data_IF_342323108455
#
_entry.id   IF_342323108455
#
_cell.length_a   1.000
_cell.length_b   1.000
_cell.length_c   1.000
_cell.angle_alpha   90.00
_cell.angle_beta   90.00
_cell.angle_gamma   90.00
#
_symmetry.space_group_name_H-M   'P 1'
#
loop_
_entity.id
_entity.type
_entity.pdbx_description
1 polymer ?
#
# COMPACT_ATOMS: atom_id res chain seq x y z
N UNK A 1 -17.95 2.41 -21.79
CA UNK A 1 -18.43 1.64 -23.01
C UNK A 1 -18.13 1.32 -23.90
N UNK A 2 -17.54 0.20 -24.52
CA UNK A 2 -17.99 -0.48 -25.93
C UNK A 2 -18.95 0.06 -26.40
N UNK A 3 -19.28 0.44 -27.63
CA UNK A 3 -21.38 0.59 -28.44
C UNK A 3 -20.80 -1.48 -28.70
N UNK A 4 -21.35 -1.39 -29.47
CA UNK A 4 -21.67 -3.13 -30.45
C UNK A 4 -20.46 -2.67 -31.62
N UNK A 5 -19.71 -3.50 -31.94
CA UNK A 5 -18.59 -3.52 -32.90
C UNK A 5 -18.66 -4.04 -34.31
N UNK A 6 -20.49 -3.52 -34.89
CA UNK A 6 -20.65 -3.17 -35.86
C UNK A 6 -20.61 -1.94 -36.19
N UNK A 7 -19.95 -2.16 -37.32
CA UNK A 7 -19.99 -0.67 -38.83
C UNK A 7 -20.66 -0.40 -38.91
N UNK A 8 -21.32 0.97 -38.14
CA UNK A 8 -21.55 2.34 -39.21
C UNK A 8 -23.35 2.09 -38.21
N UNK A 9 -22.90 1.39 -36.45
CA UNK A 9 -23.77 1.53 -35.32
C UNK A 9 -23.31 2.76 -34.41
N UNK A 10 -24.36 3.81 -34.11
CA UNK A 10 -23.31 4.53 -32.70
C UNK A 10 -23.25 4.06 -31.70
N UNK A 11 -22.44 4.08 -30.42
CA UNK A 11 -22.33 3.64 -29.42
C UNK A 11 -23.92 4.10 -28.64
N UNK A 12 -24.45 5.25 -28.87
CA UNK A 12 -26.06 5.22 -28.18
C UNK A 12 -27.13 5.43 -29.39
N UNK A 13 -28.40 5.41 -28.76
CA UNK A 13 -29.48 5.39 -30.02
C UNK A 13 -29.68 4.66 -31.24
N UNK A 14 -29.37 3.55 -30.52
CA UNK A 14 -29.97 2.24 -30.99
C UNK A 14 -30.48 1.17 -30.61
N UNK A 15 -31.18 0.26 -31.63
CA UNK A 15 -31.68 -0.92 -31.06
C UNK A 15 -31.29 -2.14 -31.42
N UNK A 16 -31.70 -3.07 -30.83
CA UNK A 16 -31.06 -4.43 -31.28
C UNK A 16 -32.55 -5.48 -31.30
N UNK A 17 -32.73 -6.49 -31.90
CA UNK A 17 -33.37 -7.46 -31.74
C UNK A 17 -32.83 -9.06 -32.07
N UNK A 18 -32.75 -9.91 -30.98
CA UNK A 18 -32.86 -11.28 -31.02
C UNK A 18 -33.75 -12.18 -31.33
N UNK A 19 -34.19 -12.53 -31.99
CA UNK A 19 -34.87 -14.09 -32.59
C UNK A 19 -34.50 -15.26 -32.04
N UNK A 20 -35.38 -16.53 -31.92
CA UNK A 20 -34.87 -17.60 -31.90
C UNK A 20 -35.84 -18.55 -31.19
N UNK A 21 -35.54 -20.04 -31.07
CA UNK A 21 -36.16 -20.96 -30.19
C UNK A 21 -35.38 -21.21 -29.49
N UNK A 22 -36.07 -21.75 -28.17
CA UNK A 22 -35.71 -22.45 -27.43
C UNK A 22 -36.91 -23.84 -26.93
N UNK A 23 -36.13 -24.81 -26.73
CA UNK A 23 -36.73 -25.83 -26.17
C UNK A 23 -36.07 -26.64 -25.02
N UNK A 24 -36.95 -26.56 -23.97
CA UNK A 24 -37.03 -26.85 -22.61
C UNK A 24 -36.65 -28.82 -22.63
N UNK A 25 -35.89 -29.32 -21.67
CA UNK A 25 -35.49 -30.45 -21.74
C UNK A 25 -36.67 -31.46 -20.85
N UNK A 26 -36.79 -30.42 -20.03
CA UNK A 26 -37.88 -31.28 -19.04
C UNK A 26 -39.86 -30.30 -18.69
N UNK A 27 -40.61 -31.02 -18.62
CA UNK A 27 -41.97 -30.24 -18.57
C UNK A 27 -41.85 -30.05 -17.05
N UNK A 28 -41.87 -28.15 -16.85
CA UNK A 28 -41.75 -27.68 -15.14
C UNK A 28 -42.05 -26.40 -15.75
N UNK A 29 -42.17 -25.43 -14.59
CA UNK A 29 -42.40 -23.90 -14.66
C UNK A 29 -40.90 -23.36 -15.06
N UNK A 30 -40.57 -22.54 -16.12
CA UNK A 30 -39.45 -21.84 -16.20
C UNK A 30 -39.46 -20.15 -15.86
N UNK A 31 -39.01 -19.59 -15.27
CA UNK A 31 -38.76 -18.06 -14.99
C UNK A 31 -37.97 -17.29 -15.90
N UNK A 32 -38.01 -16.65 -16.86
CA UNK A 32 -37.09 -15.90 -17.66
C UNK A 32 -36.78 -14.70 -16.75
N UNK A 33 -35.72 -14.20 -16.43
CA UNK A 33 -35.03 -12.85 -16.35
C UNK A 33 -34.27 -11.79 -17.07
N UNK A 34 -34.89 -10.61 -17.33
CA UNK A 34 -34.23 -9.56 -18.24
C UNK A 34 -33.92 -9.06 -17.54
N UNK A 35 -32.95 -8.30 -17.58
CA UNK A 35 -31.95 -7.25 -16.63
C UNK A 35 -31.40 -6.19 -18.04
N UNK A 36 -31.73 -4.99 -17.38
CA UNK A 36 -31.24 -4.23 -18.57
C UNK A 36 -31.26 -2.70 -18.59
N UNK A 37 -30.29 -1.91 -19.57
CA UNK A 37 -30.59 -0.48 -19.21
C UNK A 37 -30.06 -0.02 -20.96
N UNK A 38 -31.02 0.87 -21.40
CA UNK A 38 -31.92 1.13 -20.91
C UNK A 38 -33.60 0.23 -21.47
N UNK A 39 -34.36 0.38 -22.36
CA UNK A 39 -35.27 -0.51 -22.42
C UNK A 39 -35.07 -1.98 -23.34
N UNK A 40 -36.22 -2.46 -22.65
CA UNK A 40 -36.05 -3.83 -22.97
C UNK A 40 -37.38 -4.68 -23.11
N UNK A 41 -37.98 -5.16 -24.00
CA UNK A 41 -39.04 -6.29 -24.37
C UNK A 41 -39.11 -7.93 -24.79
N UNK A 42 -39.45 -8.59 -23.64
CA UNK A 42 -39.56 -9.98 -24.07
C UNK A 42 -40.74 -10.60 -25.02
N UNK A 43 -40.33 -11.20 -25.52
CA UNK A 43 -41.70 -11.88 -26.61
C UNK A 43 -41.45 -13.25 -26.23
N UNK A 44 -42.50 -14.08 -26.11
CA UNK A 44 -42.77 -15.62 -25.91
C UNK A 44 -44.18 -16.09 -26.93
N UNK A 45 -43.58 -16.68 -27.85
CA UNK A 45 -44.75 -17.04 -28.66
C UNK A 45 -45.65 -16.00 -29.53
N UNK A 46 -45.03 -15.00 -29.76
CA UNK A 46 -45.96 -13.45 -29.81
C UNK A 46 -46.61 -13.02 -29.32
N UNK A 47 -46.20 -13.27 -27.91
CA UNK A 47 -46.99 -12.90 -26.26
C UNK A 47 -46.06 -11.86 -26.02
N UNK A 48 -46.39 -10.48 -25.65
CA UNK A 48 -45.23 -9.71 -24.89
C UNK A 48 -45.53 -10.13 -23.17
N UNK A 49 -44.04 -11.18 -22.49
CA UNK A 49 -44.60 -11.08 -21.51
C UNK A 49 -43.93 -10.28 -20.58
N UNK A 50 -42.88 -9.57 -20.78
CA UNK A 50 -42.00 -8.47 -20.23
C UNK A 50 -41.52 -6.83 -20.80
N UNK A 51 -42.63 -6.04 -20.68
CA UNK A 51 -42.48 -4.75 -21.06
C UNK A 51 -41.90 -3.82 -20.56
N UNK A 52 -40.84 -3.15 -20.89
CA UNK A 52 -39.73 -2.41 -20.18
C UNK A 52 -38.97 -1.46 -21.06
N UNK A 53 -39.86 -1.24 -22.40
CA UNK A 53 -39.02 -0.62 -23.23
C UNK A 53 -39.29 0.92 -23.23
N UNK A 54 -38.72 1.47 -22.58
CA UNK A 54 -38.63 2.80 -21.92
C UNK A 54 -36.93 3.13 -21.40
N UNK A 55 -36.51 4.55 -21.67
CA UNK A 55 -35.16 4.97 -21.03
C UNK A 55 -35.24 4.79 -19.59
N UNK A 56 -34.19 4.53 -19.32
CA UNK A 56 -33.99 4.55 -17.36
C UNK A 56 -32.53 4.12 -17.01
N UNK A 57 -32.49 3.81 -15.95
CA UNK A 57 -31.56 2.66 -15.37
C UNK A 57 -31.66 1.07 -15.67
N UNK A 58 -30.57 1.16 -15.14
CA UNK A 58 -30.43 -0.70 -14.93
C UNK A 58 -31.34 -1.19 -14.30
N UNK A 59 -32.69 -2.06 -14.93
CA UNK A 59 -33.92 -2.84 -14.38
C UNK A 59 -33.91 -4.24 -14.63
N UNK A 60 -34.40 -5.17 -13.59
CA UNK A 60 -34.41 -6.46 -13.82
C UNK A 60 -35.77 -6.93 -13.57
N UNK A 61 -36.61 -7.43 -14.39
CA UNK A 61 -38.16 -7.91 -14.72
C UNK A 61 -37.73 -9.61 -14.77
N UNK A 62 -38.87 -9.92 -13.97
CA UNK A 62 -39.58 -11.36 -14.19
C UNK A 62 -40.76 -11.80 -14.63
N UNK A 63 -40.48 -13.21 -15.28
CA UNK A 63 -41.49 -13.92 -16.07
C UNK A 63 -41.54 -15.47 -16.06
N UNK A 64 -42.64 -15.88 -15.39
CA UNK A 64 -42.75 -17.31 -14.97
C UNK A 64 -43.62 -18.19 -16.13
N UNK A 65 -43.66 -18.88 -16.79
CA UNK A 65 -44.81 -19.66 -17.55
C UNK A 65 -44.13 -21.48 -17.20
N UNK A 66 -45.50 -22.39 -17.68
CA UNK A 66 -44.72 -23.61 -17.93
C UNK A 66 -44.71 -23.97 -18.95
N UNK A 67 -43.80 -24.74 -19.43
CA UNK A 67 -43.36 -25.45 -20.79
C UNK A 67 -43.28 -26.68 -20.60
N UNK A 68 -43.37 -27.31 -21.53
CA UNK A 68 -43.20 -28.90 -22.13
C UNK A 68 -42.11 -29.16 -22.64
N UNK A 69 -41.58 -30.38 -22.31
CA UNK A 69 -40.47 -31.45 -22.55
C UNK A 69 -40.60 -31.23 -24.19
N UNK A 70 -39.07 -30.88 -24.68
CA UNK A 70 -39.10 -31.46 -26.43
C UNK A 70 -39.70 -29.72 -27.52
N UNK A 71 -41.37 -29.46 -26.90
CA UNK A 71 -41.64 -28.46 -27.60
C UNK A 71 -40.46 -26.76 -27.63
N UNK A 72 -40.93 -26.73 -29.27
CA UNK A 72 -40.48 -24.87 -29.31
C UNK A 72 -41.10 -23.97 -29.04
N UNK A 73 -40.73 -23.38 -28.26
CA UNK A 73 -41.44 -21.86 -28.18
C UNK A 73 -40.18 -20.67 -29.09
N UNK A 74 -41.17 -20.18 -29.62
CA UNK A 74 -40.22 -18.89 -29.95
C UNK A 74 -40.35 -18.21 -28.98
N UNK A 75 -38.58 -17.01 -28.87
CA UNK A 75 -38.51 -16.23 -28.18
C UNK A 75 -38.28 -14.81 -29.02
N UNK A 76 -38.13 -13.88 -28.59
CA UNK A 76 -37.74 -12.45 -29.25
C UNK A 76 -37.80 -11.82 -27.98
N UNK A 77 -36.06 -11.31 -28.34
CA UNK A 77 -35.67 -10.04 -27.02
C UNK A 77 -35.93 -8.49 -28.04
N UNK A 78 -36.22 -7.36 -27.42
CA UNK A 78 -36.09 -6.08 -28.53
C UNK A 78 -35.27 -5.49 -26.77
N UNK A 79 -34.22 -4.76 -27.58
CA UNK A 79 -33.15 -3.97 -26.53
C UNK A 79 -33.28 -2.67 -26.87
N UNK A 80 -33.41 -1.45 -26.98
CA UNK A 80 -32.76 -0.29 -27.00
C UNK A 80 -31.80 0.70 -26.12
N UNK A 81 -30.75 1.18 -26.55
CA UNK A 81 -29.62 2.25 -25.70
C UNK A 81 -30.12 3.49 -26.22
N UNK A 82 -30.50 4.45 -25.29
CA UNK A 82 -30.73 5.71 -25.92
C UNK A 82 -29.35 6.74 -25.19
N UNK A 83 -28.55 6.34 -24.06
CA UNK A 83 -27.12 6.89 -23.80
C UNK A 83 -26.92 5.90 -22.07
N UNK A 84 -25.56 6.40 -22.19
CA UNK A 84 -24.98 6.36 -20.59
C UNK A 84 -24.57 5.38 -20.66
N UNK A 85 -24.85 3.99 -19.50
CA UNK A 85 -24.97 2.68 -19.35
C UNK A 85 -25.10 2.08 -20.00
N UNK A 86 -24.98 1.05 -20.96
CA UNK A 86 -25.49 0.07 -21.81
C UNK A 86 -25.05 -1.56 -21.22
N UNK A 87 -25.72 -2.38 -21.15
CA UNK A 87 -26.02 -3.68 -20.88
C UNK A 87 -27.51 -4.33 -20.86
N UNK A 88 -27.75 -5.62 -21.10
CA UNK A 88 -28.67 -6.52 -21.52
C UNK A 88 -28.43 -7.74 -21.31
N UNK A 89 -29.01 -8.80 -20.50
CA UNK A 89 -29.10 -9.83 -20.10
C UNK A 89 -29.99 -10.81 -20.47
N UNK A 90 -30.47 -11.83 -20.44
CA UNK A 90 -31.64 -12.86 -20.85
C UNK A 90 -31.05 -14.22 -20.05
N UNK A 91 -31.81 -14.64 -19.05
CA UNK A 91 -31.55 -15.75 -18.42
C UNK A 91 -33.10 -16.51 -18.36
N UNK A 92 -33.12 -17.71 -17.93
CA UNK A 92 -34.25 -18.43 -17.84
C UNK A 92 -34.03 -19.70 -17.08
N UNK A 93 -34.51 -19.93 -15.98
CA UNK A 93 -34.36 -20.93 -15.20
C UNK A 93 -35.67 -21.86 -14.50
N UNK A 94 -35.56 -23.18 -14.61
CA UNK A 94 -36.36 -24.29 -14.16
C UNK A 94 -36.71 -24.43 -13.04
N UNK A 95 -38.47 -23.94 -12.56
CA UNK A 95 -38.68 -24.42 -10.85
C UNK A 95 -37.87 -25.68 -10.17
N UNK A 96 -37.29 -25.48 -8.72
CA UNK A 96 -36.54 -26.10 -8.39
C UNK A 96 -34.89 -26.29 -8.76
N UNK A 97 -34.35 -25.57 -9.61
CA UNK A 97 -33.36 -25.06 -10.00
C UNK A 97 -32.46 -24.38 -8.97
N UNK A 98 -33.20 -23.61 -7.85
CA UNK A 98 -32.88 -22.42 -6.75
C UNK A 98 -31.92 -23.38 -5.98
N UNK A 99 -31.96 -24.65 -6.07
CA UNK A 99 -30.74 -25.34 -5.11
C UNK A 99 -29.70 -26.12 -6.25
N UNK A 100 -29.71 -25.50 -7.28
CA UNK A 100 -28.88 -25.66 -8.61
C UNK A 100 -27.87 -25.24 -8.31
N UNK A 101 -27.47 -24.52 -7.58
CA UNK A 101 -26.05 -23.76 -7.38
C UNK A 101 -25.45 -24.64 -6.30
N UNK A 102 -26.70 -24.59 -5.06
CA UNK A 102 -25.97 -25.55 -4.08
C UNK A 102 -25.34 -27.27 -4.69
N UNK A 103 -26.95 -27.54 -4.99
CA UNK A 103 -26.19 -29.14 -5.25
C UNK A 103 -25.01 -29.00 -7.01
N UNK A 104 -24.57 -27.97 -7.32
CA UNK A 104 -23.76 -28.21 -8.17
C UNK A 104 -22.12 -27.60 -7.58
N UNK A 105 -21.77 -26.83 -6.09
CA UNK A 105 -20.95 -26.79 -5.14
C UNK A 105 -20.70 -28.25 -4.60
N UNK A 106 -21.57 -29.03 -3.74
CA UNK A 106 -21.72 -30.07 -3.28
C UNK A 106 -21.20 -31.20 -3.96
N UNK A 107 -21.34 -31.13 -5.43
CA UNK A 107 -20.17 -32.40 -6.50
C UNK A 107 -18.85 -32.29 -6.62
N UNK A 108 -18.65 -30.35 -6.41
CA UNK A 108 -16.96 -29.92 -6.15
C UNK A 108 -16.47 -30.59 -4.92
N UNK A 109 -14.69 -30.62 -5.44
CA UNK A 109 -14.09 -31.00 -3.79
C UNK A 109 -13.38 -29.84 -3.61
N UNK A 110 -13.20 -29.25 -4.36
CA UNK A 110 -12.42 -27.16 -3.60
C UNK A 110 -14.25 -26.10 -4.39
N UNK A 111 -13.93 -25.31 -3.90
CA UNK A 111 -14.64 -23.94 -4.14
C UNK A 111 -13.46 -22.89 -4.35
N UNK A 112 -13.22 -22.19 -5.29
CA UNK A 112 -12.76 -21.29 -5.49
C UNK A 112 -13.87 -20.28 -6.31
N UNK A 113 -13.37 -19.25 -5.16
CA UNK A 113 -14.84 -17.95 -5.24
C UNK A 113 -13.41 -16.61 -5.35
N UNK A 114 -14.25 -16.22 -6.89
CA UNK A 114 -13.57 -14.84 -7.20
C UNK A 114 -14.19 -13.71 -6.88
N UNK A 115 -13.97 -12.68 -6.28
CA UNK A 115 -14.20 -12.01 -5.26
C UNK A 115 -13.91 -10.43 -5.27
N UNK A 116 -14.57 -9.42 -5.23
CA UNK A 116 -14.17 -8.30 -5.56
C UNK A 116 -15.17 -7.55 -5.86
N UNK A 117 -14.12 -6.08 -6.71
CA UNK A 117 -15.22 -4.87 -7.18
C UNK A 117 -14.93 -4.99 -8.48
N UNK A 118 -15.73 -3.84 -9.28
CA UNK A 118 -15.88 -4.05 -10.88
C UNK A 118 -15.84 -2.50 -10.86
N UNK A 119 -16.10 -2.01 -12.26
CA UNK A 119 -15.68 -0.50 -12.59
C UNK A 119 -16.81 0.25 -12.11
N UNK A 120 -18.53 -0.50 -11.94
CA UNK A 120 -19.35 0.18 -11.61
C UNK A 120 -19.26 -0.08 -10.13
N UNK A 121 -18.54 -0.58 -8.81
CA UNK A 121 -18.46 -0.47 -7.56
C UNK A 121 -17.16 0.42 -6.84
N UNK A 122 -16.05 0.40 -7.92
CA UNK A 122 -15.00 0.91 -7.47
C UNK A 122 -14.56 1.55 -8.93
N UNK A 123 -13.98 3.11 -9.24
CA UNK A 123 -13.82 3.31 -10.04
C UNK A 123 -12.78 4.65 -10.14
N UNK A 124 -12.59 5.48 -10.79
CA UNK A 124 -11.59 6.80 -10.42
C UNK A 124 -12.93 8.06 -10.27
N UNK A 125 -12.65 8.79 -9.12
CA UNK A 125 -13.65 9.60 -8.34
C UNK A 125 -14.65 9.28 -8.10
N UNK A 126 -14.77 8.16 -7.89
CA UNK A 126 -16.04 7.34 -6.85
C UNK A 126 -15.24 6.64 -5.97
N UNK A 127 -16.53 7.30 -4.82
CA UNK A 127 -16.49 6.40 -3.56
C UNK A 127 -16.73 4.79 -3.43
N UNK A 128 -15.83 4.64 -3.26
CA UNK A 128 -16.00 2.82 -3.09
C UNK A 128 -16.69 2.67 -1.46
N UNK A 129 -17.35 1.72 -1.25
CA UNK A 129 -17.50 0.96 0.24
C UNK A 129 -16.84 0.28 0.40
N UNK A 130 -16.51 0.24 1.82
CA UNK A 130 -15.78 -0.65 2.49
C UNK A 130 -15.73 -2.21 2.45
N UNK A 131 -16.97 -2.44 2.38
CA UNK A 131 -17.91 -3.64 2.47
C UNK A 131 -17.74 -4.01 0.57
N UNK A 132 -17.65 -5.21 0.07
CA UNK A 132 -18.12 -5.89 -0.52
C UNK A 132 -19.50 -5.37 -1.36
N UNK A 133 -19.87 -5.00 -2.99
CA UNK A 133 -20.72 -5.07 -3.49
C UNK A 133 -22.07 -6.38 -2.94
N UNK A 134 -23.65 -5.84 -2.50
CA UNK A 134 -24.30 -6.92 -1.85
C UNK A 134 -24.42 -8.13 -2.63
N UNK A 135 -24.53 -8.05 -3.75
CA UNK A 135 -24.54 -9.33 -4.58
C UNK A 135 -23.65 -10.07 -4.69
N UNK A 136 -22.29 -9.92 -4.59
CA UNK A 136 -21.22 -10.59 -4.49
C UNK A 136 -20.98 -11.06 -3.09
N UNK A 137 -21.52 -10.27 -2.23
CA UNK A 137 -21.35 -10.57 -0.41
C UNK A 137 -22.77 -11.93 -0.18
N UNK A 138 -23.55 -11.98 -1.06
CA UNK A 138 -24.84 -12.61 -1.10
C UNK A 138 -24.19 -13.97 -1.28
N UNK A 139 -23.46 -14.25 -2.49
CA UNK A 139 -22.70 -15.21 -3.52
C UNK A 139 -21.59 -16.07 -2.32
N UNK A 140 -20.82 -15.06 -1.76
CA UNK A 140 -20.05 -15.92 -1.14
C UNK A 140 -20.82 -16.45 0.49
N UNK A 141 -21.05 -15.70 0.92
CA UNK A 141 -22.37 -16.62 1.58
C UNK A 141 -23.17 -17.36 1.55
N UNK A 142 -23.83 -17.52 0.41
CA UNK A 142 -24.08 -18.95 0.13
C UNK A 142 -23.78 -19.79 0.21
N UNK A 143 -22.67 -20.06 -1.26
CA UNK A 143 -21.75 -20.74 -1.19
C UNK A 143 -20.77 -21.17 -0.13
N UNK A 144 -20.66 -20.47 1.14
CA UNK A 144 -19.90 -20.86 2.58
C UNK A 144 -21.44 -22.08 3.00
N UNK A 145 -22.27 -21.94 2.98
CA UNK A 145 -23.38 -22.86 3.06
C UNK A 145 -22.99 -24.56 2.88
N UNK A 146 -22.08 -24.45 1.58
CA UNK A 146 -21.77 -25.80 1.44
C UNK A 146 -20.55 -26.06 2.64
N UNK A 147 -20.61 -27.69 2.71
CA UNK A 147 -19.02 -28.14 3.75
C UNK A 147 -18.24 -28.40 2.99
N UNK A 148 -17.52 -28.10 1.67
CA UNK A 148 -16.60 -28.02 0.59
C UNK A 148 -15.60 -27.32 1.23
N UNK A 149 -14.53 -27.11 1.04
CA UNK A 149 -13.06 -26.59 1.42
C UNK A 149 -13.66 -25.00 0.05
N UNK A 150 -12.99 -23.84 1.14
CA UNK A 150 -13.48 -22.88 0.23
C UNK A 150 -11.75 -21.71 -0.21
N UNK A 151 -11.61 -21.63 -1.15
CA UNK A 151 -10.17 -20.57 -1.49
C UNK A 151 -10.92 -19.00 -1.83
N UNK A 152 -10.30 -17.68 -1.20
CA UNK A 152 -10.74 -16.70 -1.81
C UNK A 152 -9.85 -16.28 -2.95
N UNK A 153 -10.12 -15.66 -4.02
CA UNK A 153 -9.57 -14.62 -5.01
C UNK A 153 -9.85 -13.85 -4.92
N UNK A 154 -9.37 -12.58 -4.13
CA UNK A 154 -9.67 -11.66 -4.40
C UNK A 154 -9.14 -10.15 -5.30
N UNK A 155 -10.10 -9.93 -6.09
CA UNK A 155 -9.60 -8.20 -6.74
C UNK A 155 -10.69 -7.37 -6.67
N UNK A 156 -9.55 -6.31 -5.87
CA UNK A 156 -9.89 -4.92 -5.33
C UNK A 156 -8.50 -4.21 -5.31
N UNK A 157 -8.84 -2.45 -5.12
CA UNK A 157 -7.89 -1.94 -5.16
C UNK A 157 -7.50 -1.57 -3.94
N UNK A 158 -8.13 -1.74 -2.60
CA UNK A 158 -7.28 -1.84 -1.41
C UNK A 158 -8.40 -3.37 -0.77
N UNK A 159 -8.13 -2.50 0.72
CA UNK A 159 -8.54 -3.25 2.07
C UNK A 159 -10.54 -3.06 1.59
N UNK A 160 -11.09 -4.52 1.43
CA UNK A 160 -12.67 -4.82 2.22
C UNK A 160 -13.07 -5.45 3.30
N UNK A 161 -14.26 -5.03 3.80
CA UNK A 161 -14.83 -5.68 4.74
C UNK A 161 -14.90 -7.31 4.68
N UNK A 162 -13.89 -7.93 5.77
CA UNK A 162 -13.70 -9.52 5.57
C UNK A 162 -14.74 -10.56 6.53
N UNK A 163 -14.71 -9.91 8.22
CA UNK A 163 -15.26 -10.32 9.19
C UNK A 163 -16.56 -11.66 9.14
N UNK A 164 -17.17 -11.61 7.98
CA UNK A 164 -18.50 -12.14 7.84
C UNK A 164 -18.11 -13.42 6.89
N UNK A 165 -17.38 -13.27 6.12
CA UNK A 165 -16.96 -14.38 5.33
C UNK A 165 -15.26 -14.84 4.64
N UNK A 166 -14.27 -14.17 5.32
CA UNK A 166 -12.79 -14.56 5.34
C UNK A 166 -12.80 -15.51 6.49
N UNK A 167 -13.07 -15.93 7.49
CA UNK A 167 -13.09 -16.97 8.57
C UNK A 167 -13.07 -18.39 8.33
N UNK A 168 -14.21 -18.36 7.20
CA UNK A 168 -14.38 -19.92 6.57
C UNK A 168 -13.66 -19.91 5.84
N UNK A 169 -12.79 -19.27 4.94
CA UNK A 169 -11.98 -19.39 3.83
C UNK A 169 -10.67 -20.18 4.48
N UNK A 170 -10.29 -21.24 3.51
CA UNK A 170 -9.31 -22.31 3.27
C UNK A 170 -8.15 -21.42 2.86
N UNK A 171 -8.09 -20.72 2.05
CA UNK A 171 -6.99 -20.12 1.56
C UNK A 171 -7.59 -18.63 1.18
N UNK A 172 -6.72 -17.92 1.02
CA UNK A 172 -7.08 -15.96 0.22
C UNK A 172 -5.96 -15.72 -0.17
N UNK A 173 -6.00 -15.68 -1.60
CA UNK A 173 -5.45 -15.05 -2.21
C UNK A 173 -5.73 -13.18 -2.74
N UNK A 174 -4.49 -12.25 -2.62
CA UNK A 174 -5.52 -11.80 -3.04
C UNK A 174 -4.85 -10.57 -4.16
N UNK A 175 -5.57 -10.52 -5.42
CA UNK A 175 -5.08 -10.52 -6.72
C UNK A 175 -4.65 -8.71 -7.19
N UNK A 176 -5.27 -8.48 -6.54
CA UNK A 176 -5.19 -6.82 -6.81
C UNK A 176 -6.47 -6.41 -8.35
N UNK A 177 -5.64 -5.95 -9.16
CA UNK A 177 -5.84 -5.53 -10.41
C UNK A 177 -4.55 -5.80 -11.02
N UNK A 178 -4.29 -7.03 -11.29
CA UNK A 178 -3.16 -7.78 -12.30
C UNK A 178 -2.62 -7.42 -13.59
N UNK A 179 -3.82 -7.03 -14.32
CA UNK A 179 -3.99 -6.52 -15.76
C UNK A 179 -3.56 -7.93 -16.59
N UNK A 180 -3.42 -7.26 -17.79
CA UNK A 180 -3.43 -8.83 -18.77
C UNK A 180 -3.07 -9.97 -18.82
N UNK A 181 -1.93 -10.53 -17.72
CA UNK A 181 -1.62 -11.82 -17.09
C UNK A 181 -2.30 -12.26 -16.30
N UNK A 182 -3.45 -11.27 -15.12
CA UNK A 182 -3.10 -11.75 -14.26
C UNK A 182 -4.03 -13.42 -13.83
N UNK A 183 -5.14 -13.67 -14.89
CA UNK A 183 -5.27 -14.76 -14.75
C UNK A 183 -4.35 -16.33 -15.20
N UNK A 184 -3.12 -15.82 -15.90
CA UNK A 184 -2.16 -16.77 -15.59
C UNK A 184 -1.59 -16.86 -14.15
N UNK A 185 -1.07 -15.45 -13.74
CA UNK A 185 -0.45 -15.50 -12.60
C UNK A 185 -1.26 -16.03 -11.47
N UNK A 186 -2.48 -16.03 -11.60
CA UNK A 186 -3.78 -16.39 -10.22
C UNK A 186 -3.50 -17.95 -10.32
N UNK A 187 -3.49 -18.67 -11.59
CA UNK A 187 -3.89 -19.85 -11.78
C UNK A 187 -2.61 -20.49 -11.45
N UNK A 188 -1.46 -20.13 -11.43
CA UNK A 188 0.28 -20.60 -11.27
C UNK A 188 0.13 -20.43 -10.03
N UNK A 189 0.02 -19.82 -9.04
CA UNK A 189 -0.51 -20.20 -7.57
C UNK A 189 -1.36 -20.60 -7.05
N UNK A 190 -2.46 -20.91 -7.90
CA UNK A 190 -3.59 -21.66 -6.88
C UNK A 190 -3.24 -23.07 -7.16
N UNK A 191 -2.12 -23.01 -8.50
CA UNK A 191 -2.08 -25.10 -8.50
C UNK A 191 -0.50 -25.06 -8.10
N UNK A 192 0.39 -23.64 -7.48
CA UNK A 192 1.86 -24.31 -6.77
C UNK A 192 2.35 -24.38 -7.86
N UNK A 193 2.36 -23.93 -9.27
CA UNK A 193 3.40 -23.77 -10.37
C UNK A 193 4.37 -22.50 -9.43
N UNK A 194 4.02 -21.77 -9.13
CA UNK A 194 4.61 -20.40 -8.50
C UNK A 194 4.29 -20.39 -7.02
N UNK A 195 5.01 -20.37 -5.87
CA UNK A 195 5.27 -19.92 -4.53
C UNK A 195 4.86 -18.74 -4.50
N UNK A 196 3.90 -17.97 -3.82
CA UNK A 196 3.60 -16.33 -3.34
C UNK A 196 4.78 -16.00 -2.75
N UNK A 197 5.14 -14.94 -3.14
CA UNK A 197 5.57 -14.15 -2.15
C UNK A 197 5.51 -12.33 -2.05
N UNK A 198 4.22 -12.52 -2.75
CA UNK A 198 3.91 -10.98 -2.29
C UNK A 198 3.62 -10.67 -0.80
N UNK A 199 3.81 -9.27 -0.64
CA UNK A 199 3.56 -8.52 0.75
C UNK A 199 2.88 -7.31 0.63
N UNK A 200 1.73 -6.99 1.54
CA UNK A 200 0.84 -6.50 1.86
C UNK A 200 1.70 -5.13 1.65
N UNK A 201 1.52 -3.72 0.86
CA UNK A 201 1.71 -2.31 0.66
C UNK A 201 1.17 -1.75 1.93
N UNK A 202 0.03 -2.04 2.64
CA UNK A 202 -0.79 -1.74 3.59
C UNK A 202 -1.22 -2.65 4.65
N UNK A 203 -2.02 -1.75 5.88
CA UNK A 203 -2.62 -2.90 6.72
C UNK A 203 -4.22 -2.55 6.62
N UNK A 204 -4.34 -4.05 6.73
CA UNK A 204 -5.61 -4.43 6.10
C UNK A 204 -6.36 -4.31 7.60
N UNK A 205 -7.41 -3.21 7.80
CA UNK A 205 -8.49 -2.98 9.21
C UNK A 205 -9.99 -3.96 8.86
N UNK A 206 -10.05 -4.72 10.11
CA UNK A 206 -11.41 -5.11 10.35
C UNK A 206 -12.27 -4.34 10.16
N UNK A 207 -12.69 -3.02 10.80
CA UNK A 207 -13.55 -2.16 10.34
C UNK A 207 -12.81 -0.75 9.60
N UNK A 208 -13.49 -0.27 9.08
CA UNK A 208 -13.27 1.30 8.31
C UNK A 208 -12.94 2.48 9.55
N UNK A 209 -13.84 2.09 10.69
CA UNK A 209 -13.88 3.03 11.94
C UNK A 209 -12.27 3.03 12.87
N UNK A 210 -11.66 1.75 12.13
CA UNK A 210 -10.11 1.25 13.11
C UNK A 210 -9.16 2.48 12.12
N UNK A 211 -9.87 2.67 11.10
CA UNK A 211 -8.31 3.68 10.22
C UNK A 211 -8.17 4.85 10.99
N UNK A 212 -6.73 5.05 10.91
CA UNK A 212 -6.24 5.98 11.71
C UNK A 212 -6.63 7.48 11.08
N UNK A 213 -7.11 7.51 10.33
CA UNK A 213 -7.52 8.97 9.19
C UNK A 213 -9.07 8.73 9.42
N UNK A 214 -9.48 7.54 9.97
CA UNK A 214 -11.31 7.73 9.86
C UNK A 214 -11.75 9.10 10.24
N UNK A 215 -11.39 10.06 11.41
CA UNK A 215 -11.89 10.78 11.84
C UNK A 215 -11.31 12.30 10.90
N UNK A 216 -10.51 12.11 9.90
CA UNK A 216 -9.91 13.23 9.07
C UNK A 216 -9.99 13.10 7.91
N UNK A 217 -10.92 12.10 7.35
CA UNK A 217 -10.81 11.71 5.53
C UNK A 217 -12.30 12.35 5.15
N UNK A 218 -12.99 12.49 5.52
CA UNK A 218 -14.48 13.79 5.05
C UNK A 218 -13.99 14.69 5.94
N UNK A 219 -14.32 15.90 4.71
CA UNK A 219 -14.55 17.28 4.73
C UNK A 219 -15.61 18.25 5.83
N UNK A 220 -16.03 17.18 6.50
CA UNK A 220 -17.63 17.41 6.99
C UNK A 220 -18.54 18.67 6.24
N UNK A 221 -18.21 18.77 5.27
CA UNK A 221 -19.25 19.38 4.96
C UNK A 221 -18.24 21.31 4.80
N UNK A 222 -17.36 21.43 5.42
CA UNK A 222 -16.51 22.69 5.72
C UNK A 222 -15.25 22.77 4.26
N UNK A 223 -15.69 21.71 3.48
CA UNK A 223 -14.22 22.19 2.31
C UNK A 223 -12.61 22.07 2.99
N UNK A 224 -12.98 21.73 3.71
CA UNK A 224 -11.48 21.37 4.53
C UNK A 224 -11.24 20.00 5.63
N UNK A 225 -9.97 19.50 4.98
CA UNK A 225 -9.54 18.21 5.75
C UNK A 225 -8.37 18.28 6.13
N UNK A 226 -8.39 18.59 7.97
CA UNK A 226 -7.25 18.19 8.46
C UNK A 226 -6.23 17.10 8.77
N UNK A 227 -5.31 17.03 8.46
CA UNK A 227 -4.50 15.52 8.83
C UNK A 227 -3.95 15.66 9.58
N UNK A 228 -4.51 15.35 11.12
CA UNK A 228 -4.92 15.09 12.20
C UNK A 228 -3.86 14.19 13.09
N UNK A 229 -4.04 13.26 12.31
CA UNK A 229 -3.23 12.10 12.76
C UNK A 229 -1.53 12.39 12.46
N UNK A 230 -1.24 13.40 11.25
CA UNK A 230 0.06 13.64 10.97
C UNK A 230 0.79 12.15 10.48
N UNK A 231 2.42 11.78 11.23
CA UNK A 231 2.81 11.06 10.68
C UNK A 231 2.00 9.86 11.13
N UNK A 232 1.01 9.50 11.91
CA UNK A 232 0.53 8.34 12.29
C UNK A 232 -0.09 7.67 11.84
N UNK A 233 0.16 7.61 10.52
CA UNK A 233 -0.92 6.98 9.35
C UNK A 233 -0.72 5.39 8.90
N UNK A 234 -1.41 4.84 8.77
CA UNK A 234 -1.20 3.35 8.24
C UNK A 234 -0.76 2.62 9.98
N UNK A 235 0.26 1.68 9.09
CA UNK A 235 0.81 0.81 10.67
C UNK A 235 0.89 1.53 11.58
N UNK A 236 1.77 2.79 11.23
CA UNK A 236 2.26 3.15 12.59
C UNK A 236 0.72 4.08 13.74
N UNK A 237 -0.53 4.41 13.05
CA UNK A 237 -1.15 4.63 13.83
C UNK A 237 -1.75 3.63 14.50
N UNK A 238 -1.99 2.40 13.58
CA UNK A 238 -2.53 1.14 14.53
C UNK A 238 -1.59 0.42 15.56
N UNK A 239 -0.09 0.73 15.14
CA UNK A 239 0.29 0.40 16.16
C UNK A 239 0.43 1.24 17.33
N UNK A 240 0.50 2.55 17.19
CA UNK A 240 0.26 3.42 18.23
C UNK A 240 -0.95 3.22 19.24
N UNK A 241 -2.14 3.24 18.88
CA UNK A 241 -3.62 2.53 19.20
C UNK A 241 -3.51 1.63 19.54
N UNK A 242 -2.70 0.29 19.24
CA UNK A 242 -2.87 -1.27 19.66
C UNK A 242 -4.10 -1.65 18.55
N UNK A 243 -4.62 -0.92 18.06
CA UNK A 243 -5.47 -1.38 16.97
C UNK A 243 -5.10 -2.63 16.87
N UNK A 244 -6.08 -3.64 16.79
CA UNK A 244 -6.12 -4.76 16.29
C UNK A 244 -6.56 -5.19 14.65
N UNK A 245 -5.86 -5.86 13.55
CA UNK A 245 -5.62 -5.39 12.59
C UNK A 245 -6.10 -6.43 11.62
N UNK A 246 -6.70 -7.07 10.54
CA UNK A 246 -7.23 -8.25 9.89
C UNK A 246 -5.74 -9.36 9.24
N UNK A 247 -5.00 -7.89 8.30
CA UNK A 247 -3.25 -8.17 8.59
C UNK A 247 -2.87 -6.83 8.47
N UNK A 248 -1.71 -6.76 9.02
CA UNK A 248 -0.51 -6.12 9.33
C UNK A 248 0.54 -5.65 8.06
N UNK A 249 0.55 -4.62 7.90
CA UNK A 249 1.64 -3.87 6.71
C UNK A 249 2.60 -4.88 6.28
N UNK A 250 2.90 -5.74 5.65
CA UNK A 250 4.27 -6.15 4.96
C UNK A 250 3.88 -7.75 5.15
N UNK A 251 2.47 -7.98 5.63
CA UNK A 251 1.55 -9.41 5.76
C UNK A 251 2.13 -10.36 3.89
N UNK A 252 2.32 -11.35 4.14
CA UNK A 252 1.78 -12.44 3.02
C UNK A 252 2.89 -14.04 3.29
N UNK A 253 2.16 -14.95 3.08
CA UNK A 253 2.40 -15.63 3.36
C UNK A 253 3.02 -16.70 2.22
N UNK A 254 3.60 -17.71 2.40
CA UNK A 254 4.60 -18.41 1.13
C UNK A 254 3.79 -19.84 1.52
N UNK A 255 3.93 -20.89 0.38
CA UNK A 255 4.16 -22.48 0.45
C UNK A 255 5.28 -23.04 0.91
N UNK A 256 6.40 -22.18 1.46
CA UNK A 256 7.24 -22.65 2.57
C UNK A 256 7.64 -21.93 3.81
N UNK A 257 8.09 -22.17 4.71
CA UNK A 257 8.63 -21.22 6.03
C UNK A 257 9.82 -20.96 6.03
N UNK A 258 10.12 -19.92 6.55
CA UNK A 258 11.35 -19.13 6.86
C UNK A 258 11.85 -19.14 7.74
N UNK A 259 13.13 -19.14 8.59
CA UNK A 259 13.59 -18.81 9.88
C UNK A 259 14.37 -17.61 9.57
N UNK A 260 14.73 -16.51 10.72
CA UNK A 260 15.84 -15.72 10.50
C UNK A 260 16.50 -16.18 12.15
N UNK A 261 18.00 -15.88 11.85
CA UNK A 261 19.15 -16.23 12.97
C UNK A 261 20.19 -15.29 13.01
N UNK A 262 21.04 -15.24 13.79
CA UNK A 262 22.22 -15.14 13.76
C UNK A 262 22.34 -13.14 13.17
N UNK A 263 21.67 -12.63 14.14
CA UNK A 263 21.13 -10.63 13.99
C UNK A 263 22.42 -10.52 14.22
N UNK A 264 23.13 -9.03 13.31
CA UNK A 264 24.73 -8.69 14.35
C UNK A 264 24.45 -7.09 14.08
N UNK A 265 24.94 -6.24 14.48
CA UNK A 265 24.95 -4.91 14.41
C UNK A 265 26.20 -4.00 14.52
N UNK A 266 26.55 -3.79 13.81
CA UNK A 266 27.90 -3.10 13.53
C UNK A 266 27.64 -1.94 12.81
N UNK A 267 28.71 -0.84 13.11
CA UNK A 267 29.06 0.39 12.95
C UNK A 267 29.86 -0.18 11.59
N UNK A 268 28.95 1.00 10.18
CA UNK A 268 29.19 0.89 8.87
C UNK A 268 30.12 1.51 8.50
N UNK A 269 31.33 0.59 7.67
CA UNK A 269 32.65 0.76 7.31
C UNK A 269 32.61 1.89 5.69
N UNK A 270 31.27 2.16 5.35
CA UNK A 270 31.22 2.83 4.31
C UNK A 270 30.23 4.28 4.67
N UNK A 271 31.25 5.55 4.68
CA UNK A 271 30.61 6.83 5.13
C UNK A 271 29.11 7.55 5.10
N UNK A 272 28.63 6.49 3.77
CA UNK A 272 27.44 6.66 3.56
C UNK A 272 26.24 6.09 4.78
N UNK A 273 26.28 5.18 5.43
CA UNK A 273 25.74 4.51 6.26
C UNK A 273 26.60 4.89 7.77
N UNK A 274 25.46 4.48 8.76
CA UNK A 274 25.68 4.36 10.16
C UNK A 274 25.76 3.12 10.54
N UNK A 275 24.92 2.31 9.93
CA UNK A 275 24.76 1.29 11.14
C UNK A 275 24.87 0.07 9.46
N UNK A 276 25.79 -1.66 10.02
CA UNK A 276 25.23 -2.02 9.27
C UNK A 276 24.70 -3.22 9.76
N UNK A 277 23.38 -4.40 9.40
CA UNK A 277 22.76 -5.00 10.10
C UNK A 277 23.06 -6.61 9.04
N UNK A 278 23.40 -7.25 9.64
CA UNK A 278 23.86 -8.65 8.98
C UNK A 278 22.45 -9.64 9.96
N UNK A 279 22.34 -10.71 8.98
CA UNK A 279 21.62 -11.67 9.53
C UNK A 279 21.72 -13.03 8.71
N UNK A 280 21.24 -14.00 9.05
CA UNK A 280 20.75 -15.31 8.44
C UNK A 280 19.19 -15.82 8.09
N UNK A 281 19.21 -16.02 6.72
CA UNK A 281 17.84 -16.80 6.58
C UNK A 281 17.96 -18.16 6.02
N UNK A 282 17.01 -18.70 6.22
CA UNK A 282 17.18 -19.95 6.09
C UNK A 282 15.72 -20.82 5.25
N UNK A 283 14.98 -21.43 4.30
CA UNK A 283 14.06 -22.15 4.21
C UNK A 283 14.10 -23.29 4.82
N UNK A 284 13.16 -23.11 5.67
CA UNK A 284 12.88 -24.27 6.15
C UNK A 284 11.82 -25.60 6.40
N UNK A 285 11.16 -25.11 4.87
CA UNK A 285 10.51 -25.91 4.48
C UNK A 285 10.68 -26.83 3.56
N UNK A 286 9.82 -27.37 2.54
CA UNK A 286 10.17 -28.46 1.12
C UNK A 286 9.69 -27.55 -0.02
N UNK A 287 9.32 -26.38 -0.15
CA UNK A 287 9.39 -26.22 -1.27
C UNK A 287 10.44 -24.79 -1.40
N UNK A 288 10.78 -24.76 -2.56
CA UNK A 288 11.53 -23.14 -3.18
C UNK A 288 10.40 -22.12 -3.27
N UNK A 289 11.06 -20.94 -2.51
CA UNK A 289 10.61 -19.83 -2.44
C UNK A 289 11.18 -18.55 -1.98
N UNK A 290 10.94 -17.66 -2.02
CA UNK A 290 11.40 -15.87 -1.65
C UNK A 290 10.02 -15.76 -0.91
N UNK A 291 11.30 -14.98 -0.04
CA UNK A 291 10.86 -14.16 1.71
C UNK A 291 11.39 -12.99 1.87
N UNK A 292 10.51 -11.79 2.30
CA UNK A 292 10.66 -10.03 2.37
C UNK A 292 11.60 -10.43 3.60
N UNK A 293 12.80 -10.02 4.26
CA UNK A 293 12.96 -9.30 5.21
C UNK A 293 13.20 -8.26 5.54
N UNK A 294 12.21 -7.68 5.89
CA UNK A 294 11.93 -5.88 6.93
C UNK A 294 12.49 -5.74 7.70
N UNK A 295 13.46 -4.42 7.69
CA UNK A 295 14.26 -4.00 8.79
C UNK A 295 13.26 -2.39 9.29
N UNK A 296 12.65 -2.42 10.21
CA UNK A 296 12.16 -1.46 11.23
C UNK A 296 13.13 -0.87 12.18
N UNK A 297 12.57 0.41 12.33
CA UNK A 297 13.70 1.14 13.22
C UNK A 297 12.84 1.76 14.16
N UNK A 298 12.91 1.73 15.11
CA UNK A 298 12.11 2.50 16.58
C UNK A 298 13.04 3.32 17.69
N UNK A 299 12.77 4.34 17.55
CA UNK A 299 13.73 5.54 18.61
C UNK A 299 13.33 4.77 19.91
N UNK A 300 13.80 4.72 20.84
CA UNK A 300 13.89 4.09 22.24
C UNK A 300 14.03 5.47 23.21
N UNK A 301 13.13 5.61 24.48
CA UNK A 301 13.09 6.67 25.27
C UNK A 301 12.70 8.17 24.46
N UNK A 302 13.29 9.46 25.05
CA UNK A 302 13.04 10.25 24.98
C UNK A 302 13.10 11.02 23.54
N UNK A 303 12.64 11.92 22.85
CA UNK A 303 12.61 12.28 21.18
C UNK A 303 11.95 13.91 21.10
N UNK A 304 12.51 14.80 20.66
CA UNK A 304 12.01 16.18 20.69
C UNK A 304 10.68 16.21 19.70
N UNK A 305 9.67 15.16 19.26
CA UNK A 305 8.55 14.96 18.20
C UNK A 305 8.12 13.70 18.88
N UNK A 306 7.04 13.47 18.83
CA UNK A 306 6.54 12.24 18.60
C UNK A 306 6.99 11.32 17.34
N UNK A 307 7.64 10.13 17.78
CA UNK A 307 7.94 9.39 16.95
C UNK A 307 6.85 7.90 16.74
N UNK A 308 6.83 7.32 15.63
CA UNK A 308 6.29 5.99 15.72
C UNK A 308 6.95 4.98 16.26
N UNK A 309 6.55 3.83 16.85
CA UNK A 309 6.90 3.01 17.66
C UNK A 309 8.20 2.15 16.89
N UNK A 310 7.66 1.77 15.37
CA UNK A 310 9.06 1.54 14.84
C UNK A 310 8.05 1.76 12.92
N UNK A 311 9.52 2.13 12.41
CA UNK A 311 8.94 2.31 10.65
C UNK A 311 10.09 1.88 9.89
N UNK A 312 9.50 0.92 8.88
CA UNK A 312 10.15 0.67 7.92
C UNK A 312 12.02 1.51 7.45
N UNK A 313 12.53 0.84 7.69
CA UNK A 313 13.49 1.56 6.87
C UNK A 313 14.92 0.78 5.63
N UNK A 314 14.03 -0.60 5.59
CA UNK A 314 15.09 -1.44 4.70
C UNK A 314 14.50 -2.44 4.57
N UNK A 315 14.59 -3.50 3.18
CA UNK A 315 14.01 -4.46 3.05
C UNK A 315 14.79 -4.87 2.10
N UNK A 316 14.53 -6.52 1.92
CA UNK A 316 15.48 -7.27 1.09
C UNK A 316 14.46 -8.70 0.43
N UNK A 317 14.21 -8.76 -0.64
CA UNK A 317 13.72 -10.23 -0.74
C UNK A 317 14.99 -11.40 -1.62
N UNK A 318 14.34 -11.98 -0.90
CA UNK A 318 15.73 -13.45 -1.22
C UNK A 318 15.35 -14.48 -1.37
N UNK A 319 14.86 -15.45 -2.43
CA UNK A 319 14.96 -16.84 -2.60
C UNK A 319 15.93 -17.74 -1.93
N UNK A 320 15.39 -18.79 -2.03
CA UNK A 320 16.05 -19.98 -1.02
C UNK A 320 15.29 -21.25 -1.69
N UNK A 321 16.16 -22.16 -1.78
CA UNK A 321 15.87 -23.63 -2.14
C UNK A 321 15.62 -24.19 -0.84
N UNK A 322 14.69 -25.74 -1.00
CA UNK A 322 14.90 -26.14 0.26
C UNK A 322 15.54 -26.31 0.85
N UNK A 323 15.94 -26.08 2.49
CA UNK A 323 17.14 -26.07 3.35
C UNK A 323 18.09 -25.23 3.52
N UNK A 324 18.23 -24.18 2.22
CA UNK A 324 19.14 -23.34 2.10
C UNK A 324 19.31 -22.45 2.88
N UNK A 325 20.21 -21.57 3.32
CA UNK A 325 20.19 -20.41 3.97
C UNK A 325 20.94 -19.77 3.22
N UNK A 326 21.13 -18.25 3.30
CA UNK A 326 21.86 -16.95 2.88
C UNK A 326 22.43 -15.71 4.57
N UNK A 327 23.32 -15.42 3.99
CA UNK A 327 23.87 -14.26 5.07
C UNK A 327 23.07 -13.09 4.17
N UNK A 328 22.50 -12.17 4.68
CA UNK A 328 21.91 -10.77 4.26
C UNK A 328 22.34 -9.92 4.90
N UNK A 329 22.74 -8.61 4.21
CA UNK A 329 23.01 -7.41 4.90
C UNK A 329 22.39 -6.24 4.88
N UNK A 330 21.51 -5.30 5.50
CA UNK A 330 21.32 -4.23 5.44
C UNK A 330 21.77 -3.01 5.65
N UNK A 331 21.53 -1.76 5.07
CA UNK A 331 21.81 -0.42 5.68
C UNK A 331 21.40 0.29 6.27
N UNK A 332 21.50 1.33 7.30
CA UNK A 332 21.06 2.35 7.78
C UNK A 332 21.80 3.41 7.65
N UNK A 333 21.07 4.86 6.57
CA UNK A 333 22.24 5.67 6.68
C UNK A 333 21.41 6.89 8.10
N UNK A 334 22.08 7.68 8.12
CA UNK A 334 21.56 9.00 8.80
C UNK A 334 20.00 9.36 8.68
N UNK A 335 19.12 9.18 7.67
CA UNK A 335 18.08 9.62 7.35
C UNK A 335 16.95 8.53 8.08
N UNK A 336 17.47 7.74 8.75
CA UNK A 336 16.72 6.49 9.44
C UNK A 336 16.29 6.40 10.68
N UNK A 337 17.58 7.55 10.94
CA UNK A 337 17.23 7.75 12.44
C UNK A 337 16.82 9.41 12.56
N UNK A 338 16.74 10.16 11.40
CA UNK A 338 16.45 11.56 11.40
C UNK A 338 14.50 11.49 11.73
N UNK A 339 14.29 12.65 12.11
CA UNK A 339 12.93 13.51 12.03
C UNK A 339 13.36 14.88 11.56
N UNK A 340 12.09 15.60 11.08
CA UNK A 340 12.41 16.93 10.52
C UNK A 340 11.67 18.20 11.34
N UNK A 341 12.79 18.98 11.45
CA UNK A 341 12.43 19.93 12.96
C UNK A 341 12.03 21.00 11.68
N UNK A 342 10.96 21.59 12.25
CA UNK A 342 9.85 22.14 11.71
C UNK A 342 10.57 23.91 12.12
N UNK A 343 11.60 24.11 13.13
CA UNK A 343 12.29 25.28 13.28
C UNK A 343 13.44 25.38 12.39
N UNK A 344 14.20 24.20 12.21
CA UNK A 344 15.31 24.08 11.13
C UNK A 344 15.31 23.66 9.78
N UNK A 345 13.69 23.63 9.88
CA UNK A 345 13.30 23.66 8.33
C UNK A 345 14.12 22.21 7.62
N UNK A 346 14.51 21.33 8.35
CA UNK A 346 15.53 20.12 7.58
C UNK A 346 15.33 18.87 8.65
N UNK A 347 15.40 17.93 7.95
CA UNK A 347 15.99 17.42 8.93
C UNK A 347 17.26 16.94 9.75
N UNK A 348 17.23 16.05 10.92
CA UNK A 348 17.66 16.49 12.12
C UNK A 348 18.04 14.76 12.83
N UNK A 349 19.34 14.09 12.98
CA UNK A 349 19.29 13.50 13.57
C UNK A 349 19.53 13.52 15.19
N UNK A 350 18.18 12.21 15.51
CA UNK A 350 17.78 12.25 16.50
C UNK A 350 18.89 11.33 17.63
N UNK A 351 19.44 11.81 17.86
CA UNK A 351 21.17 10.74 18.64
C UNK A 351 20.23 10.28 20.15
N UNK A 352 20.98 8.85 20.44
CA UNK A 352 20.37 7.83 21.17
C UNK A 352 19.91 6.68 20.70
N UNK A 353 19.13 5.72 22.06
CA UNK A 353 19.21 4.52 21.94
C UNK A 353 17.99 4.04 20.83
N UNK A 354 17.96 3.11 19.68
CA UNK A 354 16.84 3.05 18.80
C UNK A 354 16.94 0.86 18.86
N UNK A 355 15.90 0.58 18.77
CA UNK A 355 15.31 -0.65 18.42
C UNK A 355 15.64 -0.67 16.98
N UNK A 356 16.60 -1.94 16.38
CA UNK A 356 16.58 -2.40 15.36
C UNK A 356 15.48 -3.56 15.29
N UNK A 357 14.78 -3.81 14.00
CA UNK A 357 14.01 -5.46 14.62
C UNK A 357 13.61 -5.83 12.80
N UNK A 358 14.32 -7.56 13.08
CA UNK A 358 13.62 -7.93 11.45
C UNK A 358 12.64 -8.55 11.48
N UNK A 359 11.77 -8.57 10.66
CA UNK A 359 10.48 -9.54 10.73
C UNK A 359 10.19 -9.60 9.19
N UNK A 360 8.98 -10.37 9.17
CA UNK A 360 8.45 -10.39 7.98
C UNK A 360 7.17 -9.87 8.11
N UNK A 361 6.91 -9.15 8.78
CA UNK A 361 5.79 -7.77 8.53
C UNK A 361 5.94 -6.94 9.80
N UNK A 362 5.29 -6.08 10.01
CA UNK A 362 5.62 -5.05 11.00
C UNK A 362 4.77 -5.46 12.12
N UNK A 363 3.99 -7.06 12.54
CA UNK A 363 4.22 -7.58 13.84
C UNK A 363 4.38 -8.82 13.45
N UNK A 364 5.13 -9.21 13.00
CA UNK A 364 5.67 -10.45 12.66
C UNK A 364 6.96 -10.67 12.76
N UNK A 365 7.85 -9.70 14.19
CA UNK A 365 9.36 -9.47 14.09
C UNK A 365 9.84 -10.97 14.46
N UNK A 366 11.09 -11.00 14.31
CA UNK A 366 11.61 -12.14 14.53
C UNK A 366 12.73 -12.16 15.51
N UNK A 367 13.34 -11.12 14.96
CA UNK A 367 15.00 -10.33 15.77
C UNK A 367 14.07 -9.37 16.14
N UNK A 368 15.29 -8.78 17.01
CA UNK A 368 15.29 -7.67 18.27
C UNK A 368 16.51 -7.41 18.50
N UNK A 369 16.89 -6.25 18.28
CA UNK A 369 18.47 -5.85 18.91
C UNK A 369 18.33 -4.08 19.20
N UNK A 370 19.58 -3.70 19.95
CA UNK A 370 19.07 -2.18 20.03
C UNK A 370 20.62 -1.85 19.66
N UNK A 371 21.29 -0.06 19.23
CA UNK A 371 22.09 0.34 18.89
C UNK A 371 21.87 1.70 19.59
N UNK A 372 22.78 2.67 20.03
CA UNK A 372 23.67 3.82 20.17
C UNK A 372 23.57 4.33 19.13
N UNK A 373 22.97 6.02 18.76
CA UNK A 373 23.49 6.25 17.68
C UNK A 373 24.09 7.94 18.14
N UNK A 374 25.01 7.90 17.87
CA UNK A 374 25.90 9.33 18.23
C UNK A 374 26.42 10.23 17.29
N UNK A 375 25.62 10.46 16.11
CA UNK A 375 25.86 11.61 14.97
C UNK A 375 26.29 12.85 15.76
N UNK A 376 27.43 13.13 15.67
CA UNK A 376 28.32 14.64 16.34
C UNK A 376 27.69 15.64 15.10
N UNK A 377 26.98 16.64 15.08
CA UNK A 377 26.70 17.39 13.67
C UNK A 377 28.15 18.68 14.08
N UNK A 378 28.21 18.62 12.77
CA UNK A 378 29.55 19.75 12.74
C UNK A 378 29.42 20.98 13.62
N UNK A 379 27.85 21.51 14.37
CA UNK A 379 27.91 22.51 15.29
C UNK A 379 28.56 21.90 16.81
N UNK A 380 28.52 20.52 17.21
CA UNK A 380 29.01 20.01 18.38
C UNK A 380 30.58 19.48 17.99
N UNK A 381 30.75 18.94 16.78
CA UNK A 381 32.29 19.12 16.78
C UNK A 381 32.70 20.54 17.02
N UNK A 382 32.31 21.40 16.41
CA UNK A 382 33.08 23.11 16.57
C UNK A 382 32.54 23.55 18.10
N UNK A 383 32.19 22.86 18.88
CA UNK A 383 31.76 22.94 20.47
C UNK A 383 32.71 22.77 21.25
N UNK A 384 32.94 21.05 20.34
CA UNK A 384 33.79 20.54 21.84
C UNK A 384 35.47 20.97 21.27
N UNK A 385 36.15 21.28 20.39
CA UNK A 385 37.29 21.96 19.62
C UNK A 385 36.86 23.60 20.36
N UNK A 386 35.83 24.25 20.47
CA UNK A 386 35.93 25.72 21.45
C UNK A 386 37.07 25.46 22.98
N UNK A 387 36.98 24.32 23.56
CA UNK A 387 37.44 24.07 24.88
C UNK A 387 39.22 24.08 24.72
N UNK A 388 39.81 23.92 23.37
CA UNK A 388 40.99 23.93 23.00
C UNK A 388 41.63 25.10 22.21
N UNK A 389 41.01 26.32 23.00
CA UNK A 389 41.58 27.78 22.03
C UNK A 389 41.18 28.35 20.90
N UNK A 390 40.12 29.21 21.18
CA UNK A 390 39.87 30.06 19.69
C UNK A 390 40.77 30.59 19.34
N UNK A 391 41.20 30.23 17.77
CA UNK A 391 41.93 30.64 17.03
C UNK A 391 41.54 32.09 15.93
N UNK A 392 40.35 32.91 16.30
CA UNK A 392 39.56 33.75 15.99
C UNK A 392 38.59 34.16 17.12
N UNK A 393 38.62 35.82 17.18
CA UNK A 393 37.80 36.75 18.07
C UNK A 393 36.49 36.15 18.12
N UNK A 394 36.06 35.96 19.16
CA UNK A 394 34.65 35.48 19.88
C UNK A 394 33.39 36.21 19.26
N UNK A 395 34.10 37.83 19.15
CA UNK A 395 33.21 39.14 18.77
C UNK A 395 33.91 40.04 17.98
N UNK A 396 33.70 40.56 16.92
CA UNK A 396 34.07 41.86 16.04
C UNK A 396 33.16 42.62 15.52
N UNK A 397 33.72 44.02 15.43
CA UNK A 397 32.53 45.02 14.83
C UNK A 397 32.27 44.83 12.88
N UNK A 398 31.58 44.81 12.72
CA UNK A 398 31.16 44.75 11.14
C UNK A 398 32.31 45.76 9.97
N UNK A 399 33.17 45.06 9.11
CA UNK A 399 34.24 45.86 8.68
C UNK A 399 35.12 45.63 9.30
N UNK A 400 35.63 45.13 10.13
CA UNK A 400 36.42 44.23 10.44
C UNK A 400 37.37 43.00 9.94
N UNK A 401 39.05 43.09 10.14
CA UNK A 401 39.52 41.99 9.48
C UNK A 401 39.87 41.14 10.92
N UNK A 402 39.54 40.05 10.88
CA UNK A 402 39.72 38.78 11.83
C UNK A 402 40.98 38.15 11.19
N UNK A 403 41.55 38.41 12.75
CA UNK A 403 42.99 37.34 11.86
C UNK A 403 43.43 36.01 12.10
N UNK A 404 43.38 34.85 11.93
CA UNK A 404 43.97 33.89 12.01
C UNK A 404 44.67 33.62 13.27
N UNK A 405 44.76 33.01 14.01
CA UNK A 405 45.94 33.41 15.44
C UNK A 405 47.17 32.36 15.11
N UNK A 406 47.10 31.32 14.73
CA UNK A 406 48.37 30.05 13.85
C UNK A 406 48.87 30.23 12.45
N UNK A 407 48.11 30.88 11.70
CA UNK A 407 48.41 31.36 10.32
C UNK A 407 47.62 30.94 8.78
N UNK A 408 47.98 30.62 8.07
CA UNK A 408 46.93 31.12 6.93
C UNK A 408 46.09 29.38 6.91
N UNK A 409 44.84 29.91 6.51
CA UNK A 409 44.28 28.62 6.05
C UNK A 409 44.26 28.15 4.24
N UNK A 410 44.68 27.08 4.50
CA UNK A 410 44.48 26.14 3.27
C UNK A 410 42.93 26.67 2.87
N UNK A 411 42.20 26.20 3.90
CA UNK A 411 40.83 26.27 3.55
C UNK A 411 40.10 26.97 3.95
N UNK A 412 38.95 27.98 4.20
CA UNK A 412 38.39 28.31 5.04
C UNK A 412 36.73 28.57 4.41
N UNK A 413 36.01 28.29 4.89
CA UNK A 413 34.58 28.18 5.20
C UNK A 413 33.82 28.98 5.93
N UNK A 414 32.62 30.15 6.06
CA UNK A 414 32.48 30.62 7.04
C UNK A 414 30.39 30.52 6.50
N UNK A 415 29.95 30.23 7.73
CA UNK A 415 28.54 29.71 7.73
C UNK A 415 27.33 30.39 8.68
N UNK A 416 26.41 30.55 8.21
CA UNK A 416 25.38 31.64 9.00
C UNK A 416 24.78 29.95 10.07
N UNK A 417 24.05 31.06 10.95
CA UNK A 417 23.17 29.53 12.07
C UNK A 417 22.89 28.31 11.42
N UNK A 418 22.44 29.16 10.36
CA UNK A 418 21.06 27.85 10.19
C UNK A 418 21.70 26.86 8.64
N UNK A 419 23.48 27.16 8.98
CA UNK A 419 24.11 25.98 8.36
C UNK A 419 24.38 26.35 6.71
N UNK A 420 24.08 27.45 5.69
CA UNK A 420 24.30 28.00 5.09
C UNK A 420 25.85 28.79 4.31
N UNK A 421 26.84 28.03 3.74
CA UNK A 421 27.86 28.67 3.83
C UNK A 421 27.59 29.61 2.69
N UNK A 422 28.28 30.71 3.22
CA UNK A 422 28.07 32.39 3.20
C UNK A 422 29.36 32.34 2.25
N UNK A 423 30.50 32.17 2.96
CA UNK A 423 31.82 32.28 2.07
C UNK A 423 32.83 31.14 2.09
N UNK A 424 33.64 30.75 0.93
CA UNK A 424 34.76 29.89 0.20
C UNK A 424 35.69 30.85 -0.04
N UNK A 425 36.87 30.16 0.71
CA UNK A 425 38.08 31.36 -0.08
C UNK A 425 39.08 30.10 0.62
N UNK A 426 40.20 30.01 -0.20
CA UNK A 426 41.46 29.18 -0.29
C UNK A 426 42.57 30.15 0.34
N UNK A 427 43.64 29.49 0.85
CA UNK A 427 45.21 30.31 1.04
C UNK A 427 44.99 32.00 1.86
N UNK A 428 43.90 31.73 2.64
CA UNK A 428 43.48 33.13 3.76
C UNK A 428 43.45 33.04 5.15
N UNK A 429 44.72 34.12 5.28
CA UNK A 429 44.97 34.11 6.85
C UNK A 429 44.06 35.07 7.76
N UNK A 430 43.35 35.62 7.04
CA UNK A 430 42.09 36.57 7.44
C UNK A 430 40.99 36.78 6.91
N UNK A 431 40.02 37.06 8.18
CA UNK A 431 38.37 36.75 7.41
C UNK A 431 37.50 38.36 7.47
N UNK A 432 37.43 38.85 5.80
CA UNK A 432 36.89 40.08 6.02
C UNK A 432 35.65 39.78 6.38
N UNK A 433 34.96 40.82 7.27
CA UNK A 433 33.16 40.83 7.81
C UNK A 433 32.73 41.60 7.29
N UNK A 434 33.47 42.56 6.28
CA UNK A 434 32.55 43.67 5.54
C UNK A 434 31.14 43.88 4.91
N UNK A 435 31.09 42.21 4.30
CA UNK A 435 30.21 41.35 4.08
C UNK A 435 29.36 40.86 4.68
N UNK A 436 29.40 40.80 5.83
CA UNK A 436 28.58 39.70 6.72
C UNK A 436 27.80 40.85 7.68
N UNK A 437 25.85 40.30 7.58
CA UNK A 437 25.28 41.70 8.54
C UNK A 437 25.60 40.97 9.62
N UNK A 438 25.24 41.62 10.72
CA UNK A 438 25.35 41.69 12.43
C UNK A 438 24.45 40.37 12.56
N UNK A 439 25.43 39.70 13.24
CA UNK A 439 24.68 38.10 13.79
C UNK A 439 26.17 37.38 14.22
N UNK A 440 25.68 36.11 14.42
CA UNK A 440 26.68 34.37 14.62
C UNK A 440 26.95 33.32 13.54
N UNK A 441 27.90 33.58 13.45
CA UNK A 441 29.00 32.91 12.44
C UNK A 441 29.82 31.78 12.79
N UNK A 442 29.78 30.72 11.79
CA UNK A 442 30.66 30.02 11.92
C UNK A 442 31.70 29.85 11.48
N UNK A 443 33.31 29.93 11.77
CA UNK A 443 34.13 29.50 10.42
C UNK A 443 34.61 28.57 10.60
N UNK A 444 34.86 27.21 9.39
CA UNK A 444 35.01 26.16 9.32
C UNK A 444 36.31 26.29 8.51
N UNK A 445 38.06 26.37 9.05
CA UNK A 445 39.07 26.39 8.53
C UNK A 445 40.34 25.36 8.57
N UNK A 446 40.92 25.12 7.28
CA UNK A 446 42.09 24.22 7.28
C UNK A 446 43.33 24.30 7.89
N UNK A 447 44.18 24.10 8.93
CA UNK A 447 45.74 24.72 9.26
C UNK A 447 46.30 23.40 8.88
N UNK A 448 47.44 23.35 8.67
CA UNK A 448 48.50 22.25 8.66
C UNK A 448 48.14 21.00 8.63
N UNK A 449 46.71 20.54 7.51
CA UNK A 449 45.79 19.21 7.08
C UNK A 449 44.85 18.98 8.60
N UNK A 450 44.77 19.79 9.19
CA UNK A 450 43.33 19.91 10.19
C UNK A 450 42.89 20.84 10.25
N UNK A 451 41.53 20.31 10.62
CA UNK A 451 40.41 20.95 10.56
C UNK A 451 40.04 22.08 11.84
N UNK A 452 39.88 23.28 11.63
CA UNK A 452 39.35 23.58 13.11
C UNK A 452 38.31 24.49 12.68
N UNK A 453 37.50 24.84 13.86
CA UNK A 453 35.91 25.77 13.59
C UNK A 453 36.43 26.98 15.06
N UNK A 454 35.88 27.87 14.57
CA UNK A 454 35.24 29.61 15.47
C UNK A 454 34.34 29.63 15.06
N UNK A 455 33.68 30.43 16.12
CA UNK A 455 32.47 30.69 16.18
C UNK A 455 32.60 32.23 16.90
N UNK A 456 32.13 33.21 16.09
CA UNK A 456 32.61 34.69 15.79
C UNK A 456 31.10 35.60 15.96
N UNK A 457 31.03 36.70 16.17
CA UNK A 457 29.66 37.12 16.40
C UNK A 457 30.08 38.87 15.90
N UNK A 458 29.11 39.14 15.09
CA UNK A 458 29.55 40.20 14.12
C UNK A 458 28.60 41.95 14.50
N UNK A 459 28.54 42.51 15.66
CA UNK A 459 28.20 43.64 15.96
C UNK A 459 28.09 44.72 14.82
#
# INVERSE_FOLDING_TARGET
TSGPDAANVEKNYFSVKWTGEIRPQETSNYTFIVKGDDGFRLILDGKTVIDEFKSGSTREKRYTMKMEAGKAYKIQLDYFQGGGGACIDLAWLKDGDENRFQNELDKADIIVAFIGHNSSSEAEAGERSFGLPQDVKDLVLAAQKSSKPMIGVVNAGGNVEMQDWEPKMKGLLWGWYGGQEAGTAMAEVLFGEYNPSGKLPVTFEKRWEDNPCYNSYYDNGTKQVNFTEGIMMGYRGYDKAGTEVQYPFGFGLSYTTFNLSDMQITESSDDKYLVEISCKIKNTGKVAGAEVIQLYVGKNGSSPVERPIRELKGYQKVYLEPEEEKFVTLYLSKDAFSYYDVNRKNFVVDNGEYNIELGFSSRDIKLKDQTQINVVSAIDEARQDTEKGNLIPSVVKQGEIIRIAQGCASELNIFDLTGQMLLKQIDKCTIDTSYLKKGAYLALYKIDEKFHTGKFIVE
#
